data_IF_544121554813
#
_entry.id   IF_544121554813
#
_cell.length_a   1.000
_cell.length_b   1.000
_cell.length_c   1.000
_cell.angle_alpha   90.00
_cell.angle_beta   90.00
_cell.angle_gamma   90.00
#
_symmetry.space_group_name_H-M   'P 1'
#
loop_
_entity.id
_entity.type
_entity.pdbx_description
1 polymer ?
#
# COMPACT_ATOMS: atom_id res chain seq x y z
N UNK A 1 30.18 -39.47 9.70
CA UNK A 1 28.94 -39.68 9.85
C UNK A 1 28.10 -39.16 10.79
N UNK A 2 28.03 -39.17 11.97
CA UNK A 2 27.40 -38.62 13.07
C UNK A 2 27.28 -37.26 13.08
N UNK A 3 28.55 -36.24 12.87
CA UNK A 3 28.40 -35.16 12.63
C UNK A 3 27.09 -34.43 11.16
N UNK A 4 27.51 -35.23 10.44
CA UNK A 4 26.62 -34.85 8.93
C UNK A 4 25.16 -35.38 9.74
N UNK A 5 24.97 -36.35 10.13
CA UNK A 5 22.98 -36.57 10.47
C UNK A 5 22.72 -35.28 11.51
N UNK A 6 24.00 -35.11 12.22
CA UNK A 6 23.56 -33.85 13.71
C UNK A 6 23.65 -32.45 12.54
N UNK A 7 24.10 -32.43 11.57
CA UNK A 7 23.78 -31.20 10.73
C UNK A 7 22.33 -31.11 10.27
N UNK A 8 21.90 -32.32 9.36
CA UNK A 8 20.74 -32.40 8.81
C UNK A 8 19.20 -32.09 9.85
N UNK A 9 19.95 -32.99 11.04
CA UNK A 9 18.78 -32.02 12.15
C UNK A 9 18.70 -31.02 12.73
N UNK A 10 19.28 -30.38 12.94
CA UNK A 10 19.51 -28.71 13.10
C UNK A 10 19.11 -27.79 11.72
N UNK A 11 19.47 -28.33 10.40
CA UNK A 11 18.76 -28.14 9.05
C UNK A 11 17.35 -27.55 9.40
N UNK A 12 16.93 -29.12 9.22
CA UNK A 12 15.14 -29.54 9.51
C UNK A 12 14.58 -28.95 10.35
N UNK A 13 15.22 -28.46 11.66
CA UNK A 13 15.05 -27.28 12.83
C UNK A 13 14.59 -25.93 12.92
N UNK A 14 15.65 -25.26 11.90
CA UNK A 14 15.69 -23.97 11.10
C UNK A 14 14.22 -23.80 10.22
N UNK A 15 14.17 -24.81 9.27
CA UNK A 15 13.45 -24.89 8.72
C UNK A 15 11.74 -24.88 8.44
N UNK A 16 11.47 -25.27 10.22
CA UNK A 16 10.11 -25.47 10.71
C UNK A 16 9.45 -23.91 10.98
N UNK A 17 10.48 -22.51 10.88
CA UNK A 17 9.68 -21.51 11.31
C UNK A 17 8.94 -21.03 10.11
N UNK A 18 8.02 -21.73 9.25
CA UNK A 18 7.26 -21.21 8.30
C UNK A 18 5.79 -21.02 8.79
N UNK A 19 5.58 -19.54 8.69
CA UNK A 19 4.58 -19.37 8.36
C UNK A 19 3.47 -18.95 9.76
N UNK A 20 4.22 -17.68 10.88
CA UNK A 20 3.03 -17.22 11.75
C UNK A 20 2.08 -16.02 10.61
N UNK A 21 0.98 -16.45 9.46
CA UNK A 21 0.38 -15.56 9.06
C UNK A 21 -0.71 -14.94 10.39
N UNK A 22 -1.13 -13.77 10.50
CA UNK A 22 -2.45 -13.06 11.20
C UNK A 22 -3.41 -14.24 11.28
N UNK A 23 -3.36 -13.90 13.06
CA UNK A 23 -4.48 -15.14 13.51
C UNK A 23 -6.26 -15.20 12.99
N UNK A 24 -6.26 -13.65 12.76
CA UNK A 24 -7.64 -13.13 12.10
C UNK A 24 -7.73 -13.00 10.89
N UNK A 25 -8.42 -13.50 9.86
CA UNK A 25 -8.86 -13.37 8.54
C UNK A 25 -8.85 -11.66 8.33
N UNK A 26 -8.98 -11.55 7.05
CA UNK A 26 -8.93 -10.34 6.60
C UNK A 26 -10.27 -9.88 6.29
N UNK A 27 -10.88 -8.65 6.45
CA UNK A 27 -12.24 -7.97 6.73
C UNK A 27 -12.58 -7.88 6.02
N UNK A 28 -14.35 -8.37 5.51
CA UNK A 28 -15.12 -8.65 4.83
C UNK A 28 -15.84 -7.07 4.37
N UNK A 29 -16.59 -6.67 2.91
CA UNK A 29 -16.69 -5.58 3.07
C UNK A 29 -18.14 -5.93 2.79
N UNK A 30 -19.52 -5.82 3.74
CA UNK A 30 -20.63 -6.34 3.47
C UNK A 30 -21.51 -5.49 2.17
N UNK A 31 -22.64 -6.08 1.23
CA UNK A 31 -23.18 -4.84 0.33
C UNK A 31 -22.45 -4.22 -0.62
N UNK A 32 -21.25 -4.87 -0.84
CA UNK A 32 -20.47 -4.65 -1.85
C UNK A 32 -20.93 -4.82 -3.25
N UNK A 33 -21.76 -5.33 -3.27
CA UNK A 33 -22.64 -5.94 -4.28
C UNK A 33 -23.60 -4.59 -5.13
N UNK A 34 -23.92 -3.57 -4.00
CA UNK A 34 -24.95 -2.60 -4.16
C UNK A 34 -24.04 -1.78 -4.87
N UNK A 35 -22.86 -1.68 -5.07
CA UNK A 35 -22.15 -0.66 -6.05
C UNK A 35 -21.67 -1.52 -7.66
N UNK A 36 -22.04 -2.86 -7.83
CA UNK A 36 -22.06 -3.38 -9.02
C UNK A 36 -23.02 -2.49 -10.21
N UNK A 37 -23.80 -1.67 -9.62
CA UNK A 37 -24.22 -0.81 -10.92
C UNK A 37 -23.20 0.61 -11.56
N UNK A 38 -22.24 0.59 -10.74
CA UNK A 38 -21.08 1.47 -10.61
C UNK A 38 -20.52 0.95 -11.99
N UNK A 39 -20.10 1.82 -13.01
CA UNK A 39 -19.48 1.27 -14.21
C UNK A 39 -17.92 1.97 -13.82
N UNK A 40 -16.77 1.11 -13.78
CA UNK A 40 -15.35 1.47 -13.55
C UNK A 40 -14.84 1.66 -15.01
N UNK A 41 -14.74 2.84 -15.23
CA UNK A 41 -13.24 2.87 -16.27
C UNK A 41 -12.26 2.84 -15.46
N UNK A 42 -11.54 1.39 -15.84
CA UNK A 42 -10.26 1.75 -15.33
C UNK A 42 -8.92 2.21 -16.55
N UNK A 43 -8.78 3.18 -16.63
CA UNK A 43 -7.31 4.17 -17.50
C UNK A 43 -6.17 3.78 -16.91
N UNK A 44 -5.89 3.05 -15.89
CA UNK A 44 -4.80 3.11 -15.51
C UNK A 44 -3.51 2.14 -16.70
N UNK A 45 -2.42 2.71 -16.22
CA UNK A 45 -1.44 2.29 -16.72
C UNK A 45 -1.60 0.81 -16.64
N UNK A 46 -1.85 -0.30 -17.57
CA UNK A 46 -1.60 -1.91 -17.02
C UNK A 46 -0.28 -2.25 -15.78
N UNK A 47 0.33 -1.55 -15.97
CA UNK A 47 1.78 -1.80 -15.39
C UNK A 47 1.39 -1.75 -13.93
N UNK A 48 0.07 -1.15 -13.78
CA UNK A 48 0.09 -0.78 -12.21
C UNK A 48 -1.02 -1.42 -11.25
N UNK A 49 -1.71 -2.75 -12.04
CA UNK A 49 -2.26 -3.67 -11.84
C UNK A 49 -1.40 -4.91 -11.44
N UNK A 50 -0.21 -4.70 -11.63
CA UNK A 50 0.92 -5.97 -11.68
C UNK A 50 1.69 -5.83 -10.69
N UNK A 51 2.39 -6.60 -10.08
CA UNK A 51 3.67 -6.88 -9.47
C UNK A 51 4.44 -6.44 -9.82
N UNK A 52 5.76 -5.83 -9.05
CA UNK A 52 7.16 -5.58 -9.63
C UNK A 52 8.20 -5.22 -8.06
N UNK A 53 8.72 -5.66 -8.79
CA UNK A 53 10.43 -5.21 -7.20
C UNK A 53 11.31 -4.69 -8.37
N UNK A 54 11.25 -3.61 -7.95
CA UNK A 54 12.48 -2.78 -8.19
C UNK A 54 13.90 -2.91 -7.90
N UNK A 55 14.09 -3.37 -6.92
CA UNK A 55 15.70 -4.03 -6.96
C UNK A 55 15.26 -4.76 -5.47
N UNK A 56 16.38 -5.64 -5.46
CA UNK A 56 16.93 -6.60 -4.58
C UNK A 56 18.46 -6.21 -3.98
N UNK A 57 19.25 -5.45 -4.25
CA UNK A 57 20.13 -4.70 -4.43
C UNK A 57 20.55 -3.72 -3.61
N UNK A 58 20.94 -4.18 -1.89
CA UNK A 58 21.05 -3.30 -1.01
C UNK A 58 21.39 -1.57 -1.22
N UNK A 59 22.36 -1.58 -2.40
CA UNK A 59 23.45 -0.52 -2.58
C UNK A 59 22.16 0.51 -3.81
N UNK A 60 21.00 0.10 -3.85
CA UNK A 60 20.33 0.29 -5.13
C UNK A 60 19.77 1.75 -4.21
N UNK A 61 19.17 2.81 -4.97
CA UNK A 61 17.99 3.48 -4.92
C UNK A 61 16.63 3.11 -4.68
N UNK A 62 16.57 1.97 -4.91
CA UNK A 62 14.90 1.11 -5.28
C UNK A 62 15.09 -0.04 -4.50
N UNK A 63 15.67 -0.47 -3.88
CA UNK A 63 15.87 -1.74 -2.88
C UNK A 63 15.02 -1.43 -1.82
N UNK A 64 14.55 -3.02 -1.96
CA UNK A 64 13.16 -3.41 -0.77
C UNK A 64 11.66 -2.28 -0.94
N UNK A 65 12.03 -1.83 -2.37
CA UNK A 65 10.51 -1.16 -2.88
C UNK A 65 9.53 -1.93 -3.61
N UNK A 66 8.33 -1.97 -3.71
CA UNK A 66 7.58 -3.39 -4.26
C UNK A 66 6.49 -2.30 -4.91
N UNK A 67 5.81 -2.54 -6.12
CA UNK A 67 4.57 -2.37 -6.35
C UNK A 67 3.75 -3.62 -6.07
N UNK A 68 2.38 -3.32 -5.68
CA UNK A 68 1.77 -4.43 -5.18
C UNK A 68 0.65 -4.99 -6.44
N UNK A 69 0.74 -5.82 -6.61
CA UNK A 69 -0.46 -6.11 -7.85
C UNK A 69 -2.01 -5.93 -7.03
N UNK A 70 -2.95 -5.89 -8.02
CA UNK A 70 -4.39 -5.67 -7.61
C UNK A 70 -4.83 -6.88 -6.59
N UNK A 71 -4.33 -8.13 -7.28
CA UNK A 71 -4.73 -9.66 -6.49
C UNK A 71 -4.35 -9.80 -5.21
N UNK A 72 -3.35 -9.04 -4.93
CA UNK A 72 -3.19 -8.72 -3.53
C UNK A 72 -4.41 -8.54 -2.13
N UNK A 73 -5.62 -8.25 -2.66
CA UNK A 73 -6.47 -7.73 -1.83
C UNK A 73 -7.98 -8.58 -2.87
N UNK A 74 -8.86 -8.83 -1.69
CA UNK A 74 -10.52 -9.11 -1.97
C UNK A 74 -11.10 -8.08 -1.27
N UNK A 75 -12.00 -7.49 -1.56
CA UNK A 75 -12.01 -6.90 -2.95
C UNK A 75 -10.72 -6.23 -3.41
N UNK A 76 -10.41 -6.05 -4.99
CA UNK A 76 -9.42 -4.94 -5.62
C UNK A 76 -9.35 -4.20 -4.95
N UNK A 77 -8.26 -2.69 -4.84
CA UNK A 77 -8.63 -1.21 -4.63
C UNK A 77 -9.26 -0.67 -5.35
N UNK A 78 -9.77 -0.78 -6.92
CA UNK A 78 -10.68 -0.02 -7.21
C UNK A 78 -12.25 -0.31 -7.35
N UNK A 79 -12.44 -1.85 -6.66
CA UNK A 79 -13.64 -2.25 -6.92
C UNK A 79 -13.93 -1.71 -5.52
N UNK A 80 -13.16 -1.41 -4.35
CA UNK A 80 -13.38 -0.92 -2.68
C UNK A 80 -13.63 0.44 -2.94
N UNK A 81 -13.06 0.71 -3.96
CA UNK A 81 -13.51 2.57 -4.29
C UNK A 81 -14.67 2.60 -5.01
N UNK A 82 -14.93 1.61 -5.56
CA UNK A 82 -16.33 1.58 -6.24
C UNK A 82 -17.41 2.15 -5.56
N UNK A 83 -17.18 0.99 -4.26
CA UNK A 83 -17.87 1.00 -3.02
C UNK A 83 -18.43 2.26 -2.48
N UNK A 84 -17.16 2.53 -1.82
CA UNK A 84 -17.12 3.47 -1.25
C UNK A 84 -17.62 4.76 -1.49
N UNK A 85 -17.15 5.14 -3.17
CA UNK A 85 -17.87 5.97 -3.74
C UNK A 85 -19.36 5.64 -3.61
N UNK A 86 -19.75 5.12 -4.10
CA UNK A 86 -21.01 4.95 -4.14
C UNK A 86 -21.79 5.09 -2.85
N UNK A 87 -21.55 4.81 -1.57
CA UNK A 87 -21.84 5.44 -0.66
C UNK A 87 -21.84 6.69 -0.23
N UNK A 88 -20.43 7.45 -0.94
CA UNK A 88 -20.34 8.59 -0.82
C UNK A 88 -21.17 9.42 -1.03
N UNK A 89 -21.50 9.02 -2.28
CA UNK A 89 -21.98 10.20 -3.77
C UNK A 89 -23.45 9.38 -3.77
N UNK A 90 -23.92 10.28 -3.68
CA UNK A 90 -25.70 9.60 -3.71
C UNK A 90 -25.81 9.86 -5.20
N UNK A 91 -25.28 11.05 -5.91
CA UNK A 91 -25.47 11.65 -7.33
C UNK A 91 -24.96 10.66 -8.05
N UNK A 92 -23.89 9.48 -8.20
CA UNK A 92 -23.77 7.97 -8.80
C UNK A 92 -24.48 7.33 -8.81
N UNK A 93 -26.01 6.85 -8.15
CA UNK A 93 -27.06 6.84 -8.75
C UNK A 93 -27.67 7.06 -9.64
N UNK A 94 -27.19 8.17 -10.55
CA UNK A 94 -28.26 8.78 -11.70
C UNK A 94 -26.98 8.66 -12.54
N UNK A 95 -25.48 8.67 -12.35
CA UNK A 95 -24.26 9.16 -12.92
C UNK A 95 -23.43 7.64 -12.67
N UNK A 96 -23.91 6.45 -12.68
CA UNK A 96 -22.70 5.49 -12.57
C UNK A 96 -21.84 5.45 -12.75
N UNK A 97 -20.77 6.31 -13.18
CA UNK A 97 -19.51 6.14 -13.88
C UNK A 97 -18.64 7.02 -12.82
N UNK A 98 -17.13 5.91 -12.63
CA UNK A 98 -15.79 6.38 -12.23
C UNK A 98 -15.17 6.37 -13.10
N UNK A 99 -14.28 7.08 -13.37
CA UNK A 99 -12.75 6.79 -14.11
C UNK A 99 -11.73 6.70 -13.05
N UNK A 100 -10.72 5.50 -13.30
CA UNK A 100 -9.79 5.53 -12.62
C UNK A 100 -8.68 5.39 -13.49
N UNK A 101 -7.92 6.67 -13.27
CA UNK A 101 -6.71 6.69 -13.91
C UNK A 101 -5.56 5.97 -13.26
N UNK A 102 -5.01 6.78 -12.16
CA UNK A 102 -4.14 5.89 -11.17
C UNK A 102 -4.78 5.34 -9.87
N UNK A 103 -4.48 4.37 -9.49
CA UNK A 103 -4.97 3.22 -8.14
C UNK A 103 -3.27 2.15 -8.19
N UNK A 104 -2.36 2.58 -7.90
CA UNK A 104 -1.00 1.89 -6.95
C UNK A 104 -0.73 2.38 -6.05
N UNK A 105 0.02 1.00 -5.62
CA UNK A 105 0.76 0.89 -4.41
C UNK A 105 1.66 0.41 -4.44
N UNK A 106 2.62 1.18 -3.50
CA UNK A 106 4.48 0.54 -3.34
C UNK A 106 4.03 0.76 -1.77
N UNK A 107 5.17 -0.63 -1.67
CA UNK A 107 5.66 -0.67 -0.36
C UNK A 107 6.73 -0.31 -0.53
N UNK A 108 7.50 0.18 0.91
CA UNK A 108 8.91 0.66 1.03
C UNK A 108 8.99 0.22 2.55
N UNK A 109 10.31 -0.76 1.81
CA UNK A 109 10.24 -1.78 3.43
C UNK A 109 12.24 -1.58 3.73
N UNK A 110 12.43 -0.16 2.63
CA UNK A 110 13.72 0.08 3.05
C UNK A 110 14.42 0.25 4.39
N UNK A 111 13.48 1.04 5.06
CA UNK A 111 13.94 1.38 6.54
C UNK A 111 14.27 0.07 7.44
N UNK A 112 12.99 -0.79 7.45
CA UNK A 112 13.22 -1.95 7.84
C UNK A 112 14.41 -3.00 7.50
N UNK A 113 14.84 -3.28 6.23
CA UNK A 113 15.18 -4.10 5.88
C UNK A 113 17.04 -3.72 6.03
N UNK A 114 17.23 -2.36 5.78
CA UNK A 114 18.83 -1.71 5.88
C UNK A 114 18.96 -1.85 7.57
N UNK A 115 18.17 -1.68 8.50
CA UNK A 115 18.26 -1.67 9.84
C UNK A 115 18.20 -3.13 10.51
N UNK A 116 18.01 -4.21 9.72
CA UNK A 116 18.37 -5.57 10.07
C UNK A 116 19.64 -6.04 9.52
N UNK A 117 19.86 -5.33 8.26
CA UNK A 117 21.26 -5.52 8.30
C UNK A 117 22.32 -5.47 8.91
N UNK A 118 22.33 -3.70 9.56
CA UNK A 118 23.26 -3.33 10.19
C UNK A 118 23.47 -3.84 11.59
N UNK A 119 21.72 -4.26 12.20
CA UNK A 119 21.84 -5.16 13.75
C UNK A 119 22.70 -6.48 13.08
N UNK A 120 22.56 -7.24 12.13
CA UNK A 120 23.02 -8.05 12.03
C UNK A 120 24.60 -8.19 11.71
N UNK A 121 25.29 -7.58 11.29
CA UNK A 121 26.81 -6.83 11.40
C UNK A 121 27.15 -6.47 12.25
N UNK A 122 26.48 -5.95 13.31
CA UNK A 122 27.33 -5.62 14.28
C UNK A 122 26.91 -6.47 15.48
N UNK A 123 25.81 -7.59 15.44
CA UNK A 123 25.72 -8.70 16.27
C UNK A 123 25.78 -9.61 16.06
N UNK A 124 25.80 -10.57 14.81
CA UNK A 124 26.13 -11.83 14.38
C UNK A 124 25.03 -12.37 14.65
N UNK A 125 24.85 -13.73 14.42
CA UNK A 125 23.86 -14.41 14.10
C UNK A 125 23.23 -14.90 14.92
N UNK A 126 24.17 -15.02 16.55
CA UNK A 126 23.57 -15.17 18.11
C UNK A 126 23.12 -14.04 18.29
N UNK A 127 23.27 -12.88 18.44
CA UNK A 127 22.45 -11.97 18.58
C UNK A 127 21.44 -11.77 18.16
N UNK A 128 21.13 -11.67 16.96
CA UNK A 128 20.07 -11.83 15.95
C UNK A 128 19.16 -12.38 16.32
N UNK A 129 19.14 -13.53 17.08
CA UNK A 129 17.95 -14.44 17.61
C UNK A 129 17.47 -14.08 19.00
N UNK A 130 17.92 -12.58 19.70
CA UNK A 130 18.27 -12.39 21.14
C UNK A 130 17.13 -11.19 20.56
N UNK A 131 16.93 -10.56 19.43
CA UNK A 131 16.13 -9.43 19.30
C UNK A 131 14.88 -9.86 19.09
N UNK A 132 13.99 -9.59 19.95
CA UNK A 132 12.26 -10.32 19.49
C UNK A 132 11.61 -9.34 17.91
N UNK A 133 10.50 -10.24 17.71
CA UNK A 133 9.94 -9.67 16.52
C UNK A 133 9.76 -7.52 16.70
N UNK A 134 10.55 -6.93 15.24
CA UNK A 134 10.80 -6.19 15.17
C UNK A 134 9.37 -4.80 15.67
N UNK A 135 9.01 -4.35 16.29
CA UNK A 135 8.37 -3.64 17.07
C UNK A 135 8.25 -2.49 16.20
N UNK A 136 7.32 -1.54 15.45
CA UNK A 136 7.56 -0.76 14.66
C UNK A 136 6.60 0.65 15.51
N UNK A 137 7.27 1.63 16.09
CA UNK A 137 5.92 2.82 16.27
C UNK A 137 4.93 3.57 14.93
N UNK A 138 4.04 3.33 15.96
CA UNK A 138 2.75 3.49 15.01
C UNK A 138 2.92 4.86 14.75
N UNK A 139 2.06 5.20 13.31
CA UNK A 139 1.85 7.05 13.37
C UNK A 139 0.71 6.83 12.59
N UNK A 140 0.37 7.78 12.17
CA UNK A 140 -0.89 8.04 11.91
C UNK A 140 -0.77 8.18 10.22
N UNK A 141 -2.60 8.01 9.53
CA UNK A 141 -2.29 7.74 7.80
C UNK A 141 -2.28 9.23 7.17
N UNK A 142 -2.01 9.29 6.92
CA UNK A 142 -1.66 10.57 5.85
C UNK A 142 -1.89 10.80 4.43
N UNK A 143 -3.33 11.64 4.25
CA UNK A 143 -3.45 11.79 2.73
C UNK A 143 -3.40 13.11 2.37
N UNK A 144 -2.41 13.63 1.10
CA UNK A 144 -2.47 14.55 0.53
C UNK A 144 -2.98 14.94 -0.67
N UNK A 145 -3.42 15.86 -1.01
CA UNK A 145 -3.82 15.87 -2.42
C UNK A 145 -2.74 16.29 -3.34
N UNK A 146 -2.33 15.95 -4.43
CA UNK A 146 -1.34 16.00 -5.45
C UNK A 146 -2.13 15.93 -6.77
N UNK A 147 -0.86 16.93 -7.37
CA UNK A 147 -1.14 16.97 -9.35
C UNK A 147 -0.87 15.65 -9.88
N UNK A 148 -1.99 15.47 -10.76
CA UNK A 148 -2.03 13.93 -11.42
C UNK A 148 -0.69 13.88 -12.59
N UNK A 149 -0.09 14.91 -12.71
CA UNK A 149 0.91 14.93 -13.70
C UNK A 149 2.56 14.81 -12.97
N UNK A 150 2.29 14.49 -11.62
CA UNK A 150 3.60 13.86 -10.85
C UNK A 150 3.55 12.25 -10.93
N UNK A 151 2.49 11.79 -11.27
CA UNK A 151 2.13 10.27 -11.92
C UNK A 151 2.57 9.96 -12.70
N UNK A 152 2.48 10.82 -14.06
CA UNK A 152 2.71 10.62 -15.37
C UNK A 152 3.97 11.00 -15.61
N UNK A 153 4.54 12.02 -14.92
CA UNK A 153 6.21 12.31 -15.17
C UNK A 153 7.36 11.15 -14.38
N UNK A 154 6.90 10.32 -13.89
CA UNK A 154 7.88 9.49 -12.92
C UNK A 154 7.35 7.80 -12.95
N UNK A 155 6.81 7.94 -14.61
CA UNK A 155 7.13 6.28 -15.45
C UNK A 155 7.89 6.10 -15.92
N UNK A 156 8.11 4.39 -15.76
CA UNK A 156 8.99 3.73 -15.56
C UNK A 156 10.52 3.59 -15.15
N UNK A 157 11.58 3.71 -15.53
CA UNK A 157 12.81 3.78 -14.24
C UNK A 157 13.25 4.26 -13.30
N UNK A 158 12.27 5.36 -13.13
CA UNK A 158 11.89 6.26 -11.99
C UNK A 158 11.07 6.23 -11.19
N UNK A 159 9.93 5.20 -11.43
CA UNK A 159 8.44 4.84 -10.76
C UNK A 159 8.94 4.21 -9.46
N UNK A 160 10.18 3.96 -9.40
CA UNK A 160 10.26 3.42 -7.53
C UNK A 160 10.38 4.29 -6.79
N UNK A 161 10.69 5.98 -7.37
CA UNK A 161 10.68 7.20 -6.45
C UNK A 161 9.09 8.01 -5.87
N UNK A 162 8.25 6.94 -6.65
CA UNK A 162 6.76 7.54 -5.95
C UNK A 162 6.53 6.48 -4.73
N UNK A 163 7.66 5.44 -4.42
CA UNK A 163 7.51 5.05 -2.67
C UNK A 163 8.09 5.99 -1.59
N UNK A 164 8.62 6.83 -2.18
CA UNK A 164 9.75 7.90 -1.06
C UNK A 164 8.74 8.52 -0.28
N UNK A 165 9.04 8.97 0.83
CA UNK A 165 8.59 9.88 1.43
C UNK A 165 9.63 10.21 2.47
N UNK A 166 8.90 11.94 2.93
CA UNK A 166 10.31 12.63 3.70
C UNK A 166 10.02 12.23 5.24
N UNK A 167 11.42 12.24 5.71
CA UNK A 167 11.25 12.08 7.48
C UNK A 167 10.26 13.00 8.37
N UNK A 168 9.73 14.21 7.67
CA UNK A 168 8.07 14.90 8.42
C UNK A 168 7.23 13.86 8.43
N UNK A 169 6.95 13.33 6.58
CA UNK A 169 6.19 12.01 6.41
C UNK A 169 6.07 11.07 7.52
N UNK A 170 7.54 10.39 7.43
CA UNK A 170 7.42 9.62 8.63
C UNK A 170 8.71 9.46 9.63
N UNK A 171 8.50 10.40 10.67
CA UNK A 171 10.02 10.48 11.26
C UNK A 171 10.60 9.17 12.05
N UNK A 172 9.17 8.14 12.25
CA UNK A 172 9.63 7.50 12.91
C UNK A 172 10.99 5.97 11.97
N UNK A 173 10.90 6.01 10.43
CA UNK A 173 10.93 5.51 9.48
C UNK A 173 10.92 3.76 9.61
N UNK A 174 9.58 3.68 9.58
CA UNK A 174 8.72 2.90 9.73
C UNK A 174 8.18 2.14 8.12
N UNK A 175 8.24 0.74 8.06
CA UNK A 175 7.85 0.41 6.70
C UNK A 175 6.44 1.42 6.45
N UNK A 176 6.35 1.80 5.09
CA UNK A 176 5.05 2.00 5.06
C UNK A 176 4.48 1.77 3.18
N UNK A 177 2.97 1.75 3.45
CA UNK A 177 2.43 1.56 1.65
C UNK A 177 1.73 3.15 1.37
N UNK A 178 2.70 3.28 0.37
CA UNK A 178 2.31 4.71 -0.32
C UNK A 178 1.47 4.14 -1.44
N UNK A 179 0.15 4.64 -1.60
CA UNK A 179 -1.04 4.81 -2.13
C UNK A 179 -1.65 5.65 -2.90
N UNK A 180 -1.16 5.56 -4.58
CA UNK A 180 -2.23 6.71 -5.33
C UNK A 180 -3.45 6.41 -5.54
N UNK A 181 -4.01 7.97 -5.49
CA UNK A 181 -5.41 7.62 -6.60
C UNK A 181 -5.79 8.49 -7.04
N UNK A 182 -5.77 8.62 -8.32
CA UNK A 182 -5.91 9.30 -9.48
C UNK A 182 -7.73 9.03 -10.01
N UNK A 183 -8.68 9.94 -9.87
CA UNK A 183 -9.72 9.19 -10.13
C UNK A 183 -10.69 10.47 -10.62
N UNK A 184 -11.92 10.49 -11.65
CA UNK A 184 -12.66 11.03 -12.26
C UNK A 184 -14.13 10.73 -11.78
N UNK A 185 -14.61 11.49 -10.67
CA UNK A 185 -16.02 10.94 -9.93
C UNK A 185 -16.76 12.71 -10.50
N UNK A 186 -18.18 12.23 -10.85
CA UNK A 186 -19.38 13.25 -11.03
C UNK A 186 -18.71 14.27 -11.85
N UNK A 187 -17.60 13.67 -12.81
CA UNK A 187 -17.10 14.93 -13.94
C UNK A 187 -15.78 15.90 -13.20
N UNK A 188 -15.23 15.51 -12.19
CA UNK A 188 -14.19 16.31 -11.29
C UNK A 188 -13.14 15.23 -11.03
N UNK A 189 -12.04 15.39 -11.62
CA UNK A 189 -10.45 14.81 -11.02
C UNK A 189 -10.23 15.24 -10.11
N UNK A 190 -9.42 14.53 -8.99
CA UNK A 190 -8.66 14.36 -7.80
C UNK A 190 -7.96 13.17 -7.56
N UNK A 191 -6.42 13.48 -7.52
CA UNK A 191 -5.58 12.83 -7.45
C UNK A 191 -5.02 13.14 -5.25
N UNK A 192 -4.76 11.85 -4.68
CA UNK A 192 -4.20 12.06 -4.05
C UNK A 192 -2.88 10.85 -3.61
N UNK A 193 -2.29 11.14 -2.45
CA UNK A 193 -0.87 10.26 -1.93
C UNK A 193 -1.43 10.24 -0.59
N UNK A 194 -1.28 8.84 -0.27
CA UNK A 194 -1.77 8.11 1.06
C UNK A 194 -0.48 7.59 1.46
N UNK A 195 0.09 8.13 2.92
CA UNK A 195 1.19 6.99 3.24
C UNK A 195 0.78 6.29 4.42
N UNK A 196 0.53 4.81 4.40
CA UNK A 196 -0.16 4.06 5.52
C UNK A 196 1.37 3.44 6.38
N UNK A 197 1.71 4.52 7.54
CA UNK A 197 2.58 3.50 8.37
C UNK A 197 2.07 1.93 9.04
N UNK A 198 2.64 1.77 10.55
CA UNK A 198 1.95 0.63 10.85
C UNK A 198 0.79 1.62 11.83
N UNK A 199 -0.27 1.44 11.97
CA UNK A 199 -1.22 2.16 12.92
C UNK A 199 -1.27 1.90 14.06
N UNK A 200 -1.88 2.53 15.19
CA UNK A 200 -1.75 2.09 16.48
C UNK A 200 -3.28 0.95 16.67
N UNK A 201 -3.60 0.15 17.48
CA UNK A 201 -4.46 -0.98 17.72
C UNK A 201 -4.07 -1.23 16.99
N UNK A 202 -3.21 -1.80 15.39
CA UNK A 202 -3.93 -2.34 14.03
C UNK A 202 -2.30 -3.27 13.71
N UNK A 203 -1.61 -4.24 14.82
CA UNK A 203 -0.21 -4.71 14.57
C UNK A 203 -0.51 -5.22 13.51
N UNK A 204 -1.48 -5.91 12.92
CA UNK A 204 -1.41 -6.76 11.22
C UNK A 204 -2.54 -5.87 10.57
N UNK A 205 -2.51 -4.88 10.51
CA UNK A 205 -3.20 -4.02 8.94
C UNK A 205 -3.33 -4.46 7.66
N UNK A 206 -4.12 -5.15 7.45
CA UNK A 206 -4.50 -5.65 6.41
C UNK A 206 -4.39 -4.37 5.24
N UNK A 207 -3.45 -5.10 3.87
CA UNK A 207 -3.51 -3.63 2.79
C UNK A 207 -5.08 -3.53 2.43
N UNK A 208 -6.05 -4.26 2.79
CA UNK A 208 -7.62 -4.19 2.25
C UNK A 208 -7.93 -3.07 3.51
N UNK A 209 -7.50 -2.75 4.79
CA UNK A 209 -7.91 -1.75 5.19
C UNK A 209 -7.16 -0.44 5.09
N UNK A 210 -5.80 -0.61 4.14
CA UNK A 210 -4.99 0.42 3.99
C UNK A 210 -6.00 1.29 3.38
N UNK A 211 -6.69 0.00 1.82
CA UNK A 211 -7.16 0.89 0.79
C UNK A 211 -8.64 1.71 1.49
N UNK A 212 -9.29 0.91 2.47
CA UNK A 212 -10.07 1.68 3.26
C UNK A 212 -9.89 2.95 3.44
N UNK A 213 -8.88 2.97 4.34
CA UNK A 213 -8.31 4.46 5.07
C UNK A 213 -8.28 5.24 3.76
N UNK A 214 -7.28 4.77 2.85
CA UNK A 214 -7.05 6.21 2.26
C UNK A 214 -8.04 6.30 0.71
N UNK A 215 -8.92 5.34 0.55
CA UNK A 215 -10.36 5.88 -0.48
C UNK A 215 -11.12 6.82 0.80
N UNK A 216 -11.56 6.90 2.14
CA UNK A 216 -11.98 7.56 2.84
C UNK A 216 -11.59 8.84 2.44
N UNK A 217 -10.07 8.98 2.97
CA UNK A 217 -9.37 10.56 2.65
C UNK A 217 -9.63 10.99 1.37
N UNK A 218 -9.11 10.16 0.42
CA UNK A 218 -9.41 10.60 -1.16
C UNK A 218 -11.02 11.09 -1.50
N UNK A 219 -11.92 10.24 -1.00
CA UNK A 219 -13.43 10.81 -1.09
C UNK A 219 -13.77 12.22 -0.31
N UNK A 220 -13.52 12.14 0.51
CA UNK A 220 -13.14 13.54 1.29
C UNK A 220 -13.14 14.50 1.03
N UNK A 221 -11.15 15.00 0.16
CA UNK A 221 -10.68 15.70 -0.23
C UNK A 221 -11.70 15.99 -2.03
N UNK A 222 -12.18 14.93 -2.28
CA UNK A 222 -13.28 14.49 -3.43
C UNK A 222 -14.24 15.69 -3.21
N UNK A 223 -14.72 15.73 -2.15
CA UNK A 223 -16.19 16.46 -1.66
C UNK A 223 -15.41 18.02 -1.13
N UNK A 224 -14.70 18.21 -0.77
CA UNK A 224 -14.27 19.40 -0.42
C UNK A 224 -13.54 20.43 -1.58
N UNK A 225 -13.37 19.98 -2.95
CA UNK A 225 -12.75 20.55 -3.67
C UNK A 225 -13.88 21.08 -4.64
N UNK A 226 -14.19 22.47 -5.08
CA UNK A 226 -14.80 22.85 -5.96
C UNK A 226 -14.95 22.43 -7.48
N UNK A 227 -16.00 22.19 -8.42
CA UNK A 227 -15.89 22.09 -9.81
C UNK A 227 -15.68 22.86 -10.12
N UNK A 228 -14.60 22.93 -11.09
CA UNK A 228 -14.02 24.03 -11.96
C UNK A 228 -14.89 24.96 -12.49
N UNK A 229 -16.27 24.64 -12.79
CA UNK A 229 -17.29 25.47 -14.03
C UNK A 229 -18.13 26.26 -12.98
N UNK A 230 -18.34 26.49 -11.66
CA UNK A 230 -19.13 27.11 -10.79
C UNK A 230 -19.06 28.29 -10.79
N UNK A 231 -18.56 28.73 -12.11
CA UNK A 231 -18.55 30.26 -12.40
C UNK A 231 -19.40 30.45 -13.72
N UNK A 232 -20.97 31.19 -13.55
CA UNK A 232 -21.81 31.85 -14.48
C UNK A 232 -20.93 33.06 -14.96
#
# INVERSE_FOLDING_TARGET
MRAIKSFLVIAAVALSGCATGPTTPPPTFPGIEQSDKITIEDLRPKSESEKEIFSLLITSSAYAIYRVADEATKPTGPRLLAHRAYEAFPELAAQPRIKVLHFVTYANLQSQLRKSVTLGVLTGPIGVALIGPPTYPASDVVTTPIDSTQLEKTAGDEEHTRAYFTEQENPTKSPVNVIYIDTEILGKRVASRCLVPPVAGKPNLFLVEAFDMCIANHLAIHRDTRPVNAAK
#
